data_IF_409167967025
#
_entry.id   IF_409167967025
#
_cell.length_a   1.000
_cell.length_b   1.000
_cell.length_c   1.000
_cell.angle_alpha   90.00
_cell.angle_beta   90.00
_cell.angle_gamma   90.00
#
_symmetry.space_group_name_H-M   'P 1'
#
loop_
_entity.id
_entity.type
_entity.pdbx_description
1 polymer ?
#
# COMPACT_ATOMS: atom_id res chain seq x y z
N UNK A 1 7.78 16.79 26.37
CA UNK A 1 8.71 16.42 25.74
C UNK A 1 8.76 16.28 24.79
N UNK A 2 9.87 17.07 23.62
CA UNK A 2 9.38 18.12 22.91
C UNK A 2 9.15 18.31 21.62
N UNK A 3 8.89 18.22 20.25
CA UNK A 3 8.85 17.90 18.79
C UNK A 3 10.23 17.83 17.90
N UNK A 4 11.13 17.80 18.88
CA UNK A 4 12.74 17.71 18.37
C UNK A 4 12.87 15.95 17.67
N UNK A 5 12.42 15.03 18.38
CA UNK A 5 12.76 13.82 18.50
C UNK A 5 12.08 12.66 16.97
N UNK A 6 11.10 13.49 17.14
CA UNK A 6 10.21 13.01 15.63
C UNK A 6 11.10 13.40 14.47
N UNK A 7 11.63 14.87 14.28
CA UNK A 7 12.18 15.85 13.10
C UNK A 7 14.28 14.75 13.13
N UNK A 8 14.31 13.99 14.00
CA UNK A 8 15.68 13.78 14.40
C UNK A 8 15.19 12.52 13.66
N UNK A 9 14.17 11.44 13.62
CA UNK A 9 14.29 10.12 13.15
C UNK A 9 13.88 10.24 12.11
N UNK A 10 13.50 11.31 11.20
CA UNK A 10 13.37 11.26 9.93
C UNK A 10 14.84 11.88 9.41
N UNK A 11 15.48 12.61 10.12
CA UNK A 11 17.21 12.98 9.29
C UNK A 11 17.84 12.72 9.56
N UNK A 12 18.07 11.75 10.36
CA UNK A 12 18.97 10.74 10.60
C UNK A 12 19.25 9.94 9.50
N UNK A 13 18.26 9.14 8.57
CA UNK A 13 18.53 8.41 7.98
C UNK A 13 18.74 8.87 6.75
N UNK A 14 19.14 9.73 6.54
CA UNK A 14 19.68 10.74 5.37
C UNK A 14 21.24 10.67 5.27
N UNK A 15 21.75 10.81 6.16
CA UNK A 15 23.24 10.75 6.22
C UNK A 15 24.60 9.56 6.87
N UNK A 16 24.70 9.05 6.68
CA UNK A 16 26.03 8.46 6.36
C UNK A 16 26.47 7.64 5.50
N UNK A 17 27.53 8.14 4.39
CA UNK A 17 28.55 7.56 3.87
C UNK A 17 29.48 8.29 4.49
N UNK A 18 29.99 6.95 5.34
CA UNK A 18 31.52 7.03 5.51
C UNK A 18 32.37 6.65 5.05
N UNK A 19 33.02 7.53 4.12
CA UNK A 19 33.97 6.82 3.31
C UNK A 19 35.63 6.29 4.67
N UNK A 20 35.94 5.10 3.98
CA UNK A 20 37.18 4.19 4.51
C UNK A 20 38.12 4.71 3.86
N UNK A 21 38.93 5.44 4.13
CA UNK A 21 40.63 5.23 3.14
C UNK A 21 41.42 4.51 3.84
N UNK A 22 42.07 3.68 3.33
CA UNK A 22 43.55 2.96 3.44
C UNK A 22 43.66 2.60 4.45
N UNK A 23 43.86 1.21 4.53
CA UNK A 23 45.80 0.72 4.90
C UNK A 23 45.91 -0.51 3.84
N UNK A 24 47.30 0.05 3.41
CA UNK A 24 48.04 -0.85 2.63
C UNK A 24 48.09 -1.92 3.51
N UNK A 25 48.55 -3.40 2.32
CA UNK A 25 49.43 -4.13 2.43
C UNK A 25 49.11 -5.60 2.96
N UNK A 26 48.59 -6.37 3.09
CA UNK A 26 48.74 -8.12 3.31
C UNK A 26 48.37 -9.20 1.93
N UNK A 27 49.26 -9.17 1.39
CA UNK A 27 49.76 -10.27 0.44
C UNK A 27 49.26 -11.81 1.29
N UNK A 28 48.26 -12.05 0.49
CA UNK A 28 47.45 -13.40 0.39
C UNK A 28 47.49 -14.70 -0.18
N UNK A 29 48.41 -15.37 -0.12
CA UNK A 29 48.66 -16.39 -0.79
C UNK A 29 47.27 -17.01 -1.60
N UNK A 30 47.53 -17.60 -2.75
CA UNK A 30 46.75 -18.01 -3.98
C UNK A 30 46.08 -19.64 -3.38
N UNK A 31 45.47 -19.89 -2.58
CA UNK A 31 45.10 -21.03 -1.88
C UNK A 31 43.58 -21.35 -2.34
N UNK A 32 43.47 -22.18 -3.37
CA UNK A 32 42.38 -23.08 -3.71
C UNK A 32 40.70 -22.66 -3.25
N UNK A 33 40.10 -21.78 -4.33
CA UNK A 33 38.76 -21.32 -3.84
C UNK A 33 37.95 -23.15 -4.03
N UNK A 34 37.64 -23.72 -2.95
CA UNK A 34 37.12 -24.58 -2.97
C UNK A 34 35.75 -24.52 -3.36
N UNK A 35 34.98 -24.77 -4.57
CA UNK A 35 33.31 -24.48 -4.99
C UNK A 35 32.49 -25.31 -3.42
N UNK A 36 32.03 -23.78 -2.84
CA UNK A 36 31.16 -23.95 -2.07
C UNK A 36 29.83 -24.49 -2.77
N UNK A 37 29.42 -25.79 -2.29
CA UNK A 37 27.82 -26.29 -2.68
C UNK A 37 26.70 -25.37 -2.85
N UNK A 38 26.00 -25.18 -4.19
CA UNK A 38 25.08 -24.74 -4.62
C UNK A 38 24.31 -24.95 -3.27
N UNK A 39 24.04 -23.32 -2.48
CA UNK A 39 22.68 -23.19 -1.71
C UNK A 39 21.41 -23.16 -2.96
N UNK A 40 21.37 -23.24 -3.78
CA UNK A 40 20.29 -22.99 -4.81
C UNK A 40 19.51 -24.25 -4.23
N UNK A 41 19.69 -25.47 -4.10
CA UNK A 41 18.77 -26.80 -4.04
C UNK A 41 17.87 -26.13 -2.75
N UNK A 42 18.35 -25.55 -1.77
CA UNK A 42 17.32 -25.47 -0.23
C UNK A 42 16.01 -24.39 -0.70
N UNK A 43 16.64 -23.68 -0.82
CA UNK A 43 15.50 -22.03 -1.44
C UNK A 43 14.73 -22.63 -1.93
N UNK A 44 15.08 -23.43 -3.32
CA UNK A 44 14.36 -23.88 -4.24
C UNK A 44 13.02 -24.85 -3.76
N UNK A 45 13.93 -25.78 -2.63
CA UNK A 45 12.84 -26.85 -2.13
C UNK A 45 11.96 -26.12 -1.18
N UNK A 46 12.13 -25.52 -0.75
CA UNK A 46 11.53 -24.46 0.49
C UNK A 46 10.35 -23.45 -0.43
N UNK A 47 10.26 -23.19 -1.78
CA UNK A 47 9.58 -22.47 -2.48
C UNK A 47 8.45 -23.06 -2.83
N UNK A 48 9.04 -24.34 -3.26
CA UNK A 48 8.44 -25.32 -3.98
C UNK A 48 7.08 -26.02 -2.92
N UNK A 49 7.97 -25.87 -1.72
CA UNK A 49 6.43 -26.46 -0.49
C UNK A 49 6.06 -25.43 -0.50
N UNK A 50 6.26 -23.92 0.28
CA UNK A 50 5.63 -22.77 -0.02
C UNK A 50 4.61 -22.84 -0.96
N UNK A 51 4.77 -22.69 -2.12
CA UNK A 51 3.71 -22.51 -2.87
C UNK A 51 2.79 -23.96 -3.53
N UNK A 52 3.22 -24.58 -3.00
CA UNK A 52 2.18 -26.38 -2.68
C UNK A 52 1.10 -25.74 -1.68
N UNK A 53 1.76 -25.54 -0.25
CA UNK A 53 0.82 -25.08 0.56
C UNK A 53 -0.33 -24.24 0.62
N UNK A 54 -0.19 -23.04 -0.15
CA UNK A 54 -1.25 -22.04 -0.60
C UNK A 54 -1.71 -21.86 -2.13
N UNK A 55 -1.39 -22.85 -2.86
CA UNK A 55 -1.76 -22.58 -4.43
C UNK A 55 -3.21 -22.60 -4.31
N UNK A 56 -4.07 -22.97 -3.74
CA UNK A 56 -5.46 -22.99 -3.64
C UNK A 56 -6.39 -22.18 -2.89
N UNK A 57 -5.49 -21.22 -2.22
CA UNK A 57 -5.78 -20.22 -1.77
C UNK A 57 -6.71 -19.31 -2.25
N UNK A 58 -6.07 -18.79 -3.18
CA UNK A 58 -7.26 -18.26 -4.34
C UNK A 58 -6.19 -16.76 -3.99
N UNK A 59 -5.53 -16.46 -3.55
CA UNK A 59 -5.08 -15.19 -2.46
C UNK A 59 -3.64 -14.57 -3.59
N UNK A 60 -2.89 -15.42 -4.36
CA UNK A 60 -1.86 -15.12 -4.81
C UNK A 60 -1.99 -14.70 -6.38
N UNK A 61 -2.01 -13.46 -6.86
CA UNK A 61 -2.02 -13.00 -8.34
C UNK A 61 -0.40 -12.32 -8.56
N UNK A 62 0.41 -12.97 -9.09
CA UNK A 62 2.01 -12.69 -9.60
C UNK A 62 1.78 -11.26 -10.34
N UNK A 63 2.48 -10.58 -10.19
CA UNK A 63 2.66 -9.59 -11.00
C UNK A 63 3.29 -9.61 -12.55
N UNK A 64 2.37 -9.23 -13.56
CA UNK A 64 2.97 -9.77 -14.82
C UNK A 64 4.50 -8.72 -15.08
N UNK A 65 5.59 -9.85 -15.42
CA UNK A 65 7.13 -9.30 -16.08
C UNK A 65 6.81 -8.38 -17.17
N UNK A 66 5.70 -8.59 -18.08
CA UNK A 66 5.22 -8.02 -19.36
C UNK A 66 3.95 -7.84 -19.35
N UNK A 67 3.35 -5.86 -19.91
CA UNK A 67 1.99 -5.93 -20.08
C UNK A 67 1.35 -6.91 -20.53
N UNK A 68 0.07 -7.52 -19.89
CA UNK A 68 -1.23 -8.29 -20.07
C UNK A 68 -2.80 -8.05 -19.36
N UNK A 69 -3.90 -8.90 -20.21
CA UNK A 69 -5.01 -8.19 -19.46
C UNK A 69 -4.89 -8.82 -18.29
N UNK A 70 -5.52 -8.41 -17.40
CA UNK A 70 -5.89 -8.83 -16.35
C UNK A 70 -7.32 -9.75 -16.57
N UNK A 71 -7.06 -10.63 -15.42
CA UNK A 71 -8.66 -11.39 -16.08
C UNK A 71 -9.83 -10.88 -14.32
N UNK A 72 -9.34 -10.57 -14.08
CA UNK A 72 -10.10 -9.41 -13.12
C UNK A 72 -10.75 -7.79 -13.70
N UNK A 73 -10.08 -7.85 -14.51
CA UNK A 73 -10.37 -6.10 -15.22
C UNK A 73 -11.37 -6.22 -16.93
N UNK A 74 -10.73 -7.52 -17.52
CA UNK A 74 -11.40 -8.00 -19.12
C UNK A 74 -12.70 -7.75 -19.29
N UNK A 75 -13.04 -7.01 -20.21
CA UNK A 75 -14.47 -6.34 -20.32
C UNK A 75 -15.57 -5.58 -19.90
N UNK A 76 -14.49 -4.99 -18.48
CA UNK A 76 -15.09 -4.16 -17.75
C UNK A 76 -15.01 -2.49 -18.54
N UNK A 77 -15.98 -1.68 -18.68
CA UNK A 77 -15.93 -0.39 -18.65
C UNK A 77 -15.13 0.41 -17.67
N UNK A 78 -15.68 0.60 -16.67
CA UNK A 78 -15.04 1.57 -15.20
C UNK A 78 -13.68 0.87 -14.72
N UNK A 79 -13.00 1.18 -14.37
CA UNK A 79 -12.06 0.47 -13.19
C UNK A 79 -11.13 1.86 -12.07
N UNK A 80 -10.85 1.61 -11.16
CA UNK A 80 -10.28 3.22 -10.28
C UNK A 80 -9.10 1.59 -9.66
N UNK A 81 -8.17 2.43 -9.37
CA UNK A 81 -7.21 2.38 -8.74
C UNK A 81 -6.66 3.07 -7.59
N UNK A 82 -6.54 2.83 -6.23
CA UNK A 82 -6.24 3.70 -5.32
C UNK A 82 -5.27 3.41 -4.12
N UNK A 83 -4.24 4.28 -4.69
CA UNK A 83 -2.87 4.10 -3.76
C UNK A 83 -2.87 4.33 -2.34
N UNK A 84 -1.67 4.15 -1.44
CA UNK A 84 -1.71 4.44 -0.71
C UNK A 84 -0.76 5.58 -0.01
N UNK A 85 -0.95 5.79 1.50
CA UNK A 85 -0.38 6.78 1.64
C UNK A 85 -0.58 7.69 3.15
N UNK A 86 -0.62 6.76 3.82
CA UNK A 86 -1.01 7.00 5.14
C UNK A 86 -2.22 7.57 5.49
N UNK A 87 -2.30 8.41 6.96
CA UNK A 87 -3.52 8.97 7.63
C UNK A 87 -3.84 10.70 6.27
N UNK A 88 -2.94 11.03 6.13
CA UNK A 88 -3.00 12.23 5.08
C UNK A 88 -3.52 11.55 3.82
N UNK A 89 -3.75 10.48 3.32
CA UNK A 89 -4.36 10.39 1.76
C UNK A 89 -5.54 9.63 2.20
N UNK A 90 -5.70 9.61 3.08
CA UNK A 90 -7.41 8.92 3.42
C UNK A 90 -7.91 10.25 3.69
N UNK A 91 -6.97 11.23 4.21
CA UNK A 91 -8.08 12.61 4.76
C UNK A 91 -8.22 13.30 3.44
N UNK A 92 -7.19 13.18 2.30
CA UNK A 92 -7.08 14.01 0.92
C UNK A 92 -8.12 13.09 0.15
N UNK A 93 -8.55 11.72 0.13
CA UNK A 93 -9.58 11.36 -0.81
C UNK A 93 -10.80 11.65 -0.21
N UNK A 94 -11.12 12.01 0.76
CA UNK A 94 -12.05 11.97 1.89
C UNK A 94 -12.96 13.53 0.98
N UNK A 95 -11.35 14.36 1.04
CA UNK A 95 -12.02 16.01 0.59
C UNK A 95 -11.93 15.49 -1.39
N UNK A 96 -11.07 15.17 -2.06
CA UNK A 96 -11.83 14.51 -3.41
C UNK A 96 -12.62 14.41 -3.58
N UNK A 97 -13.24 12.74 -3.41
CA UNK A 97 -14.34 12.46 -3.51
C UNK A 97 -15.34 12.96 -3.41
N UNK A 98 -15.25 14.15 -1.89
CA UNK A 98 -16.35 14.74 -1.79
C UNK A 98 -16.45 16.06 -3.03
N UNK A 99 -15.68 16.48 -3.39
CA UNK A 99 -15.66 17.58 -4.98
C UNK A 99 -16.01 16.90 -5.48
N UNK A 100 -16.10 15.76 -5.73
CA UNK A 100 -15.53 14.89 -7.15
C UNK A 100 -17.36 14.80 -7.37
N UNK A 101 -18.13 14.54 -6.00
CA UNK A 101 -19.52 14.13 -5.77
C UNK A 101 -20.29 15.74 -6.03
N UNK A 102 -19.94 16.10 -5.50
CA UNK A 102 -20.79 17.57 -5.52
C UNK A 102 -20.67 17.96 -7.26
N UNK A 103 -19.53 17.57 -7.86
CA UNK A 103 -19.90 17.81 -9.56
C UNK A 103 -20.43 16.62 -10.12
N UNK A 104 -21.09 16.19 -9.31
CA UNK A 104 -22.29 15.20 -9.98
C UNK A 104 -21.16 13.99 -10.12
N UNK A 105 -20.10 13.41 -10.45
CA UNK A 105 -19.42 12.31 -9.83
C UNK A 105 -19.71 11.49 -9.16
N UNK A 106 -20.31 10.37 -8.79
CA UNK A 106 -20.09 9.79 -7.65
C UNK A 106 -19.55 8.41 -8.01
N UNK A 107 -18.63 8.51 -7.13
CA UNK A 107 -17.64 7.69 -7.39
C UNK A 107 -17.93 6.09 -6.38
N UNK A 108 -18.99 6.22 -5.55
CA UNK A 108 -19.79 4.86 -5.39
C UNK A 108 -20.12 4.29 -6.46
N UNK A 109 -21.02 4.58 -7.13
CA UNK A 109 -21.74 4.15 -8.28
C UNK A 109 -20.76 3.76 -9.52
N UNK A 110 -20.39 4.50 -10.01
CA UNK A 110 -19.48 4.59 -11.15
C UNK A 110 -18.72 3.64 -11.86
N UNK A 111 -17.68 3.02 -10.61
CA UNK A 111 -16.29 2.22 -11.29
C UNK A 111 -17.06 0.72 -10.78
N UNK A 112 -16.65 -0.24 -11.66
CA UNK A 112 -16.80 -1.73 -11.72
C UNK A 112 -15.94 -2.19 -10.66
N UNK A 113 -15.12 -2.03 -10.85
CA UNK A 113 -14.17 -2.51 -10.21
C UNK A 113 -13.41 -1.66 -9.19
N UNK A 114 -12.60 -1.52 -8.05
CA UNK A 114 -11.72 -0.47 -7.16
C UNK A 114 -10.61 -1.65 -6.51
N UNK A 115 -9.78 -1.16 -7.19
CA UNK A 115 -7.97 -1.94 -6.68
C UNK A 115 -7.82 -0.85 -5.50
N UNK A 116 -7.72 -1.07 -4.00
CA UNK A 116 -6.84 -0.23 -3.13
C UNK A 116 -6.10 -0.73 -2.20
N UNK A 117 -4.94 0.01 -1.86
CA UNK A 117 -3.88 -0.56 -1.50
C UNK A 117 -3.93 0.71 -0.15
N UNK A 118 -3.49 0.07 0.91
CA UNK A 118 -3.12 0.32 2.24
C UNK A 118 -4.42 2.10 2.32
N UNK A 119 -4.16 3.23 2.39
CA UNK A 119 -5.04 4.48 2.57
C UNK A 119 -6.03 4.07 1.54
N UNK A 120 -5.78 3.70 -0.01
CA UNK A 120 -6.54 3.36 -0.58
C UNK A 120 -7.75 1.79 -0.62
N UNK A 121 -6.95 1.05 0.53
CA UNK A 121 -7.68 0.11 0.60
C UNK A 121 -9.21 0.52 1.65
N UNK A 122 -8.96 1.36 2.52
CA UNK A 122 -9.80 1.90 3.29
C UNK A 122 -10.83 2.76 2.75
N UNK A 123 -10.19 3.38 1.48
CA UNK A 123 -11.10 4.68 1.01
C UNK A 123 -12.26 3.75 0.25
N UNK A 124 -11.30 2.41 -0.78
CA UNK A 124 -12.47 2.23 -1.83
C UNK A 124 -12.73 1.04 -1.05
N UNK A 125 -13.06 0.59 0.27
CA UNK A 125 -13.86 -0.21 1.07
C UNK A 125 -14.98 1.03 1.61
N UNK A 126 -14.46 1.99 2.47
CA UNK A 126 -15.44 2.84 2.67
C UNK A 126 -16.78 3.17 1.25
N UNK A 127 -15.92 3.77 0.36
CA UNK A 127 -17.07 3.74 -0.72
C UNK A 127 -17.64 3.08 -1.05
N UNK A 128 -17.42 1.76 -1.31
CA UNK A 128 -18.07 0.58 -1.84
C UNK A 128 -18.96 -0.41 -0.74
N UNK A 129 -18.44 0.06 0.65
CA UNK A 129 -20.06 -0.34 1.54
C UNK A 129 -21.08 0.39 1.95
N UNK A 130 -20.96 1.97 1.23
CA UNK A 130 -21.65 2.92 1.60
C UNK A 130 -21.40 3.95 2.34
N UNK A 131 -20.62 3.81 3.17
CA UNK A 131 -20.27 4.41 4.70
C UNK A 131 -19.07 5.80 4.29
N UNK A 132 -18.94 6.64 3.22
CA UNK A 132 -18.00 7.25 2.44
C UNK A 132 -18.50 8.86 3.38
N UNK A 133 -20.13 9.01 3.37
CA UNK A 133 -20.35 10.32 4.13
C UNK A 133 -19.89 10.12 5.09
N UNK A 134 -20.19 8.89 6.34
CA UNK A 134 -19.73 8.96 7.61
C UNK A 134 -18.55 8.90 7.70
N UNK A 135 -17.67 8.21 7.00
CA UNK A 135 -16.23 8.46 7.06
C UNK A 135 -14.98 10.57 6.69
N UNK A 136 -16.52 10.48 5.98
CA UNK A 136 -16.06 12.05 5.12
C UNK A 136 -16.54 12.81 6.60
N UNK A 137 -17.16 13.03 7.19
CA UNK A 137 -17.65 13.67 8.34
C UNK A 137 -16.86 13.13 9.45
N UNK A 138 -16.34 12.29 9.79
CA UNK A 138 -15.72 11.67 11.01
C UNK A 138 -14.12 12.30 10.89
N UNK A 139 -13.26 12.33 9.52
CA UNK A 139 -12.07 13.13 9.17
C UNK A 139 -12.54 14.54 9.27
N UNK A 140 -13.66 15.02 9.22
CA UNK A 140 -13.45 16.73 9.27
C UNK A 140 -13.77 16.79 10.92
N UNK A 141 -14.18 16.19 11.29
CA UNK A 141 -14.06 15.93 13.10
C UNK A 141 -12.73 15.65 13.50
N UNK A 142 -12.13 14.92 12.97
CA UNK A 142 -10.55 14.46 13.09
C UNK A 142 -9.43 16.02 12.68
N UNK A 143 -10.34 16.16 11.80
CA UNK A 143 -8.89 17.38 11.34
C UNK A 143 -9.43 18.76 12.20
N UNK A 144 -10.39 18.99 13.13
CA UNK A 144 -10.58 19.63 14.04
C UNK A 144 -9.89 19.45 15.40
N UNK A 145 -9.97 18.34 15.61
CA UNK A 145 -9.44 17.33 17.40
C UNK A 145 -8.28 16.46 16.64
N UNK A 146 -7.14 16.80 16.22
CA UNK A 146 -6.66 15.75 15.71
C UNK A 146 -5.99 14.74 16.72
N UNK A 147 -6.26 15.48 18.12
CA UNK A 147 -5.56 14.31 19.13
C UNK A 147 -6.59 13.46 19.93
N UNK A 148 -7.71 13.76 19.37
CA UNK A 148 -8.99 12.38 19.29
C UNK A 148 -8.17 10.99 18.33
N UNK A 149 -8.06 11.15 16.89
CA UNK A 149 -7.20 10.68 16.09
C UNK A 149 -5.84 9.99 16.30
N UNK A 150 -4.84 10.29 16.97
CA UNK A 150 -4.04 10.61 17.37
C UNK A 150 -3.82 9.25 18.79
N UNK A 151 -5.22 9.12 19.55
CA UNK A 151 -5.43 8.23 20.70
C UNK A 151 -6.03 7.12 20.02
N UNK A 152 -6.84 7.10 18.75
CA UNK A 152 -7.29 5.71 18.04
C UNK A 152 -6.13 4.88 17.05
N UNK A 153 -4.88 5.65 16.95
CA UNK A 153 -3.91 5.07 16.14
C UNK A 153 -2.68 5.29 17.12
N UNK A 154 -2.57 5.16 18.05
CA UNK A 154 -1.02 5.82 19.11
C UNK A 154 -0.10 4.77 18.25
N UNK A 155 0.50 5.58 17.73
CA UNK A 155 2.16 5.56 17.29
C UNK A 155 2.74 5.62 18.25
N UNK A 156 3.11 4.72 18.88
CA UNK A 156 3.81 4.85 19.95
C UNK A 156 5.51 5.53 19.86
N UNK A 157 6.15 5.56 20.62
CA UNK A 157 7.81 5.55 19.92
C UNK A 157 7.94 4.55 19.73
N UNK A 158 8.90 4.22 18.08
CA UNK A 158 9.31 3.05 18.33
C UNK A 158 10.34 2.27 18.57
N UNK A 159 10.46 0.93 18.88
CA UNK A 159 11.64 0.20 19.97
C UNK A 159 12.40 0.17 18.80
N UNK A 160 13.65 -0.46 19.12
CA UNK A 160 14.74 -1.02 17.90
C UNK A 160 14.25 -1.69 17.14
N UNK A 161 13.62 -2.74 17.57
CA UNK A 161 13.41 -3.78 16.60
C UNK A 161 12.38 -3.26 15.69
N UNK A 162 11.68 -2.19 15.71
CA UNK A 162 10.36 -1.59 14.54
C UNK A 162 11.54 -0.54 14.23
N UNK A 163 12.61 0.00 14.76
CA UNK A 163 13.38 0.71 13.86
C UNK A 163 14.60 0.39 12.79
N UNK A 164 14.58 -0.86 13.06
CA UNK A 164 15.40 -1.89 12.33
C UNK A 164 14.58 -2.62 11.10
N UNK A 165 13.29 -2.92 11.19
CA UNK A 165 12.37 -3.24 10.17
C UNK A 165 11.93 -2.15 9.21
N UNK A 166 11.70 -1.19 9.89
CA UNK A 166 11.87 0.50 9.03
C UNK A 166 12.99 0.53 7.96
N UNK A 167 14.05 0.54 8.86
CA UNK A 167 16.08 0.98 7.89
C UNK A 167 15.60 -0.18 7.02
N UNK A 168 15.33 -1.45 6.94
CA UNK A 168 15.52 -2.58 6.14
C UNK A 168 14.26 -2.10 5.21
N UNK A 169 13.56 -1.53 5.45
CA UNK A 169 12.30 -1.13 4.12
C UNK A 169 12.79 0.00 3.85
N UNK A 170 13.35 1.13 4.24
CA UNK A 170 14.20 2.35 3.84
C UNK A 170 15.35 2.14 2.95
N UNK A 171 16.22 0.73 2.90
CA UNK A 171 17.04 0.34 2.55
C UNK A 171 17.22 -0.26 0.97
N UNK A 172 15.51 -0.47 0.62
CA UNK A 172 15.36 -1.54 -0.45
C UNK A 172 15.66 -1.16 -1.63
N UNK A 173 16.41 -1.15 -2.41
CA UNK A 173 17.00 -1.07 -3.99
C UNK A 173 16.08 -1.80 -5.15
N UNK A 174 15.15 -2.84 -4.57
CA UNK A 174 14.57 -3.57 -5.68
C UNK A 174 13.33 -3.77 -5.39
N UNK A 175 12.28 -3.92 -6.01
CA UNK A 175 11.13 -4.28 -6.04
C UNK A 175 11.01 -6.47 -6.06
N UNK A 176 11.94 -6.71 -5.75
CA UNK A 176 12.09 -8.55 -6.43
C UNK A 176 11.30 -8.89 -5.07
N UNK A 177 11.18 -10.46 -5.30
CA UNK A 177 9.95 -11.00 -4.46
C UNK A 177 11.35 -11.50 -2.99
N UNK A 178 12.96 -11.65 -3.34
CA UNK A 178 13.68 -11.54 -2.79
C UNK A 178 13.89 -10.58 -1.36
N UNK A 179 13.89 -9.39 -1.85
CA UNK A 179 13.88 -8.28 -1.10
C UNK A 179 12.87 -7.78 -0.56
N UNK A 180 11.68 -8.13 -0.89
CA UNK A 180 9.80 -8.80 -0.29
C UNK A 180 9.91 -9.28 1.07
N UNK A 181 11.10 -10.58 0.73
CA UNK A 181 10.72 -11.62 1.70
C UNK A 181 11.74 -10.99 2.83
N UNK A 182 12.81 -10.14 2.76
CA UNK A 182 13.58 -9.92 3.65
C UNK A 182 12.77 -9.21 4.81
N UNK A 183 12.09 -7.92 4.09
CA UNK A 183 11.44 -6.79 4.08
C UNK A 183 10.27 -7.29 5.32
N UNK A 184 9.82 -8.15 5.04
CA UNK A 184 8.70 -9.33 5.43
C UNK A 184 9.31 -10.07 7.01
N UNK A 185 10.29 -10.48 6.55
CA UNK A 185 11.05 -11.02 7.53
C UNK A 185 11.27 -10.10 8.79
N UNK A 186 11.87 -9.12 8.53
CA UNK A 186 12.18 -7.98 8.83
C UNK A 186 10.67 -7.65 10.09
N UNK A 187 9.55 -7.50 9.59
CA UNK A 187 8.44 -6.96 9.62
C UNK A 187 7.90 -8.28 10.70
N UNK A 188 7.97 -8.82 10.79
CA UNK A 188 7.49 -10.62 11.53
C UNK A 188 8.54 -10.43 12.94
N UNK A 189 9.56 -10.14 12.76
CA UNK A 189 10.81 -10.01 13.76
C UNK A 189 10.48 -8.78 14.82
N UNK A 190 9.72 -7.71 14.06
CA UNK A 190 9.65 -6.62 15.28
C UNK A 190 8.78 -6.66 16.08
N UNK A 191 8.75 -6.21 17.20
CA UNK A 191 8.39 -6.10 18.19
C UNK A 191 7.11 -4.82 18.22
N UNK A 192 6.05 -5.51 16.99
CA UNK A 192 5.15 -4.14 16.92
C UNK A 192 4.22 -3.80 18.12
N UNK A 193 3.61 -3.07 18.97
CA UNK A 193 2.82 -2.26 19.74
C UNK A 193 1.16 -2.45 18.75
N UNK A 194 2.04 -1.94 17.78
CA UNK A 194 0.37 -1.94 16.94
C UNK A 194 0.86 -2.93 15.87
N UNK A 195 -0.45 -4.15 15.88
CA UNK A 195 -0.35 -4.82 16.05
C UNK A 195 -1.48 -5.55 14.70
N UNK A 196 -1.46 -6.42 13.78
CA UNK A 196 -2.94 -6.66 13.18
C UNK A 196 -4.06 -6.35 13.43
N UNK A 197 -4.37 -6.88 14.69
CA UNK A 197 -5.26 -6.33 15.15
C UNK A 197 -6.00 -5.35 15.98
N UNK A 198 -4.87 -4.66 16.22
CA UNK A 198 -5.32 -2.81 16.10
C UNK A 198 -6.04 -2.15 14.89
N UNK A 199 -5.10 -3.09 14.06
CA UNK A 199 -5.33 -2.63 12.34
C UNK A 199 -6.51 -2.97 11.97
N UNK A 200 -7.03 -4.29 12.23
CA UNK A 200 -8.44 -4.85 12.00
C UNK A 200 -9.50 -3.95 12.58
N UNK A 201 -9.31 -3.68 14.11
CA UNK A 201 -10.55 -2.09 14.82
C UNK A 201 -10.59 -1.14 14.16
N UNK A 202 -9.19 -0.24 13.69
CA UNK A 202 -9.13 0.63 13.14
C UNK A 202 -9.80 0.15 11.46
N UNK A 203 -9.73 -0.61 10.66
CA UNK A 203 -10.29 -0.75 9.55
C UNK A 203 -11.80 -1.44 9.63
N UNK A 204 -12.26 -1.64 10.64
CA UNK A 204 -13.67 -1.47 11.29
C UNK A 204 -14.32 -0.63 11.25
N UNK A 205 -14.01 0.25 12.03
CA UNK A 205 -14.17 2.03 12.58
C UNK A 205 -14.18 2.54 10.87
N UNK A 206 -13.14 2.50 10.28
CA UNK A 206 -13.22 3.22 8.92
C UNK A 206 -14.11 2.73 7.78
N UNK A 207 -14.59 1.23 8.14
CA UNK A 207 -15.14 0.78 6.33
C UNK A 207 -16.02 0.38 7.17
N UNK A 208 -16.91 0.64 8.66
CA UNK A 208 -18.01 0.47 8.85
C UNK A 208 -18.46 -1.10 9.40
N UNK A 209 -19.72 -1.69 9.07
CA UNK A 209 -20.18 -3.19 9.83
C UNK A 209 -19.18 -4.36 9.03
N UNK A 210 -18.22 -3.54 7.26
CA UNK A 210 -17.65 -4.58 7.09
C UNK A 210 -16.62 -5.92 7.96
N UNK A 211 -16.98 -5.56 9.07
CA UNK A 211 -16.18 -6.26 10.09
C UNK A 211 -15.78 -8.29 9.64
N UNK A 212 -17.34 -8.42 9.34
CA UNK A 212 -17.26 -9.61 9.45
C UNK A 212 -18.06 -10.10 8.50
N UNK A 213 -18.05 -9.50 6.73
CA UNK A 213 -18.31 -10.08 5.60
C UNK A 213 -17.55 -8.72 4.64
N UNK A 214 -17.58 -9.45 3.48
CA UNK A 214 -16.94 -9.12 2.54
C UNK A 214 -17.91 -8.47 1.46
N UNK A 215 -18.59 -7.18 1.47
CA UNK A 215 -20.10 -6.94 1.58
C UNK A 215 -19.91 -6.52 -0.47
N UNK A 216 -18.93 -6.18 -1.14
CA UNK A 216 -18.89 -6.61 -2.69
C UNK A 216 -17.95 -7.05 -3.26
N UNK A 217 -18.45 -7.61 -4.63
CA UNK A 217 -17.67 -8.17 -5.55
C UNK A 217 -16.93 -6.96 -6.26
N UNK A 218 -17.17 -5.85 -6.12
CA UNK A 218 -16.33 -4.64 -6.82
C UNK A 218 -15.03 -4.44 -6.22
N UNK A 219 -14.81 -4.48 -4.68
CA UNK A 219 -13.35 -3.99 -3.80
C UNK A 219 -12.81 -5.11 -3.97
N UNK A 220 -11.30 -5.15 -4.36
CA UNK A 220 -9.97 -5.64 -4.69
C UNK A 220 -8.91 -4.90 -3.13
N UNK A 221 -8.39 -5.55 -2.36
CA UNK A 221 -7.25 -5.19 -1.29
C UNK A 221 -6.07 -5.38 -1.72
N UNK A 222 -4.97 -5.23 -1.65
CA UNK A 222 -3.62 -5.79 -2.09
C UNK A 222 -2.76 -5.95 -0.98
N UNK A 223 -1.57 -6.78 -0.89
CA UNK A 223 -1.05 -7.41 0.04
C UNK A 223 0.12 -7.50 -0.31
N UNK A 224 1.27 -8.08 0.43
CA UNK A 224 2.66 -9.09 0.38
C UNK A 224 2.73 -9.74 1.45
N UNK A 225 2.62 -11.15 1.12
CA UNK A 225 3.22 -12.23 1.51
C UNK A 225 4.42 -12.07 2.44
N UNK A 226 4.82 -11.87 4.19
CA UNK A 226 5.85 -11.44 4.93
C UNK A 226 6.73 -13.23 4.10
N UNK A 227 6.48 -14.48 4.08
CA UNK A 227 7.36 -14.99 4.04
C UNK A 227 7.65 -15.52 2.71
N UNK A 228 6.75 -15.53 1.62
CA UNK A 228 7.16 -15.59 0.46
C UNK A 228 7.23 -14.47 -0.38
N UNK A 229 7.06 -13.11 -0.11
CA UNK A 229 7.56 -12.01 -1.00
C UNK A 229 6.21 -12.15 -2.36
N UNK A 230 5.40 -13.10 -2.04
CA UNK A 230 3.91 -12.64 -3.00
C UNK A 230 3.20 -11.70 -2.65
N UNK A 231 2.62 -11.23 -4.03
CA UNK A 231 1.52 -10.24 -4.15
C UNK A 231 0.30 -11.17 -3.40
N UNK A 232 -0.38 -10.26 -2.78
CA UNK A 232 -1.79 -11.04 -2.17
C UNK A 232 -2.76 -10.05 -3.11
N UNK A 233 -3.64 -10.46 -3.41
CA UNK A 233 -5.20 -9.59 -3.81
C UNK A 233 -6.27 -10.80 -3.36
N UNK A 234 -6.73 -9.89 -2.38
CA UNK A 234 -7.97 -10.13 -1.85
C UNK A 234 -9.23 -9.47 -2.71
N UNK A 235 -9.84 -10.12 -3.34
CA UNK A 235 -11.78 -9.71 -3.86
C UNK A 235 -12.22 -10.67 -2.89
N UNK A 236 -13.62 -10.64 -2.91
CA UNK A 236 -15.12 -11.11 -2.68
C UNK A 236 -14.63 -12.90 -2.33
N UNK A 237 -14.36 -13.12 -3.75
CA UNK A 237 -14.91 -14.60 -3.83
C UNK A 237 -13.28 -15.44 -3.38
N UNK A 238 -12.41 -14.70 -3.03
CA UNK A 238 -11.05 -15.42 -2.41
C UNK A 238 -11.44 -15.09 -0.65
N UNK A 239 -11.93 -14.06 -0.58
CA UNK A 239 -12.65 -13.44 0.90
C UNK A 239 -13.37 -14.59 1.64
N UNK A 240 -13.79 -15.08 0.56
CA UNK A 240 -15.64 -15.70 1.21
C UNK A 240 -14.93 -17.24 1.33
N UNK A 241 -13.87 -17.84 0.52
CA UNK A 241 -13.17 -18.66 0.67
C UNK A 241 -12.33 -19.14 1.82
N UNK A 242 -11.78 -18.31 2.45
CA UNK A 242 -10.96 -17.74 3.36
C UNK A 242 -11.36 -17.24 4.92
N UNK A 243 -12.34 -16.80 4.39
CA UNK A 243 -13.61 -16.24 5.90
C UNK A 243 -12.53 -14.73 6.19
N UNK A 244 -12.38 -14.42 5.04
CA UNK A 244 -11.69 -13.04 5.17
C UNK A 244 -12.12 -11.62 5.49
N UNK A 245 -13.24 -11.11 6.18
CA UNK A 245 -14.05 -9.97 6.45
C UNK A 245 -13.12 -8.67 5.53
N UNK A 246 -13.77 -7.93 4.97
CA UNK A 246 -13.29 -6.38 4.14
C UNK A 246 -12.42 -5.57 5.13
N UNK A 247 -12.84 -5.44 6.40
CA UNK A 247 -11.89 -4.89 7.54
C UNK A 247 -10.68 -5.31 7.81
N UNK A 248 -10.56 -6.71 7.43
CA UNK A 248 -9.66 -7.23 7.68
C UNK A 248 -8.38 -7.24 6.72
N UNK A 249 -9.31 -7.83 5.32
CA UNK A 249 -8.08 -6.91 3.70
C UNK A 249 -7.60 -6.24 3.86
N UNK A 250 -8.40 -4.71 4.59
CA UNK A 250 -7.95 -3.49 4.42
C UNK A 250 -6.95 -3.42 5.23
N UNK A 251 -6.98 -3.44 6.71
CA UNK A 251 -6.15 -3.75 7.66
C UNK A 251 -4.69 -4.63 7.14
N UNK A 252 -4.70 -5.28 6.85
CA UNK A 252 -3.10 -6.37 5.98
C UNK A 252 -3.22 -5.64 4.72
N UNK A 253 -3.70 -4.42 4.06
CA UNK A 253 -2.87 -3.93 3.26
C UNK A 253 -2.67 -2.64 4.01
N UNK A 254 -2.44 -2.01 5.07
CA UNK A 254 -1.80 -1.21 5.27
C UNK A 254 -0.85 -1.43 6.71
N UNK A 255 -0.52 -2.96 7.11
CA UNK A 255 0.61 -3.14 7.85
C UNK A 255 1.85 -3.10 7.24
N UNK A 256 2.19 -1.66 7.45
CA UNK A 256 3.32 -1.32 6.86
C UNK A 256 4.93 -1.92 7.77
N UNK A 257 6.02 -1.89 7.46
CA UNK A 257 6.80 -2.62 7.83
C UNK A 257 7.89 -1.77 9.11
N UNK A 258 8.04 -1.82 10.42
CA UNK A 258 8.52 -1.24 11.13
C UNK A 258 7.69 -0.01 12.08
N UNK A 259 5.94 0.28 11.20
CA UNK A 259 4.89 0.63 11.82
C UNK A 259 4.06 -0.07 12.44
N UNK A 260 3.26 -0.68 11.82
CA UNK A 260 2.49 -2.03 12.45
C UNK A 260 3.07 -3.15 11.82
N UNK A 261 2.52 -4.31 12.83
CA UNK A 261 2.62 -4.99 12.43
C UNK A 261 2.19 -6.00 11.36
N UNK A 262 2.90 -7.62 10.88
CA UNK A 262 1.39 -7.84 9.84
C UNK A 262 0.60 -8.27 10.11
N UNK A 263 -0.85 -8.50 9.33
CA UNK A 263 -1.73 -8.80 9.67
C UNK A 263 -1.45 -10.78 9.07
N UNK A 264 -2.42 -11.27 10.15
CA UNK A 264 -2.45 -12.57 9.92
C UNK A 264 -4.03 -12.60 9.06
N UNK A 265 -3.98 -13.04 7.85
CA UNK A 265 -5.10 -12.60 6.62
C UNK A 265 -5.00 -14.37 6.27
N UNK A 266 -6.22 -15.38 6.66
CA UNK A 266 -6.35 -16.51 6.38
C UNK A 266 -5.36 -17.41 7.34
N UNK A 267 -4.24 -18.15 6.10
CA UNK A 267 -2.74 -18.38 6.62
C UNK A 267 -1.62 -17.98 6.47
N UNK A 268 -1.93 -16.49 6.42
CA UNK A 268 -0.74 -15.98 5.80
C UNK A 268 -0.18 -14.37 6.39
N UNK A 269 0.70 -14.37 6.82
CA UNK A 269 1.10 -13.02 7.41
C UNK A 269 1.15 -11.94 6.04
N UNK A 270 0.70 -10.95 6.45
CA UNK A 270 0.87 -10.30 5.19
C UNK A 270 0.70 -8.72 5.49
N UNK A 271 1.55 -8.07 5.02
CA UNK A 271 2.10 -6.60 5.44
C UNK A 271 1.74 -5.61 4.22
N UNK A 272 1.69 -4.12 4.31
CA UNK A 272 1.00 -3.75 3.02
C UNK A 272 1.55 -3.79 1.66
N UNK A 273 0.36 -3.60 0.96
CA UNK A 273 0.78 -3.73 -0.35
C UNK A 273 1.46 -3.15 -1.20
N UNK A 274 2.26 -1.68 -0.27
CA UNK A 274 2.78 -0.90 -1.11
C UNK A 274 4.24 -1.37 -1.13
N UNK A 275 5.00 -2.15 -0.05
CA UNK A 275 6.20 -3.20 -0.24
C UNK A 275 6.31 -3.71 -1.62
N UNK A 276 6.32 -2.97 -2.87
CA UNK A 276 6.12 -3.83 -3.85
C UNK A 276 6.66 -2.91 -5.10
N UNK A 277 6.94 -3.76 -6.38
CA UNK A 277 7.83 -2.53 -7.21
C UNK A 277 6.28 -2.01 -8.42
N UNK A 278 5.36 -2.45 -7.68
CA UNK A 278 3.66 -2.32 -8.70
C UNK A 278 3.32 -1.29 -6.97
N UNK A 279 3.70 -0.44 -6.53
CA UNK A 279 2.73 -0.19 -5.43
C UNK A 279 1.54 0.67 -5.22
N UNK A 280 0.98 0.74 -7.01
CA UNK A 280 -0.62 1.20 -6.58
C UNK A 280 -1.24 -0.30 -7.39
N UNK A 281 -0.84 -1.31 -7.75
CA UNK A 281 -0.79 -2.28 -8.54
C UNK A 281 -1.98 -2.04 -9.68
N UNK A 282 -1.43 -1.38 -10.35
CA UNK A 282 -2.00 -0.85 -11.59
C UNK A 282 -2.00 -1.85 -13.09
N UNK A 283 -1.51 -2.91 -13.00
CA UNK A 283 -1.60 -3.93 -13.79
C UNK A 283 -3.38 -4.58 -13.43
N UNK A 284 -3.65 -4.82 -12.58
CA UNK A 284 -4.78 -5.37 -12.35
C UNK A 284 -5.98 -4.77 -12.80
N UNK A 285 -5.83 -3.90 -13.26
CA UNK A 285 -6.92 -2.98 -14.38
C UNK A 285 -6.75 -3.03 -15.35
N UNK A 286 -5.73 -3.62 -16.24
CA UNK A 286 -5.16 -3.71 -17.32
C UNK A 286 -6.62 -4.82 -18.40
N UNK A 287 -6.77 -4.60 -19.24
CA UNK A 287 -7.85 -4.74 -20.24
C UNK A 287 -9.26 -3.87 -19.73
N UNK A 288 -9.30 -3.67 -19.13
CA UNK A 288 -10.61 -2.38 -18.91
C UNK A 288 -10.73 -1.55 -20.35
N UNK A 289 -11.96 -0.91 -19.94
CA UNK A 289 -11.75 0.10 -21.50
C UNK A 289 -11.16 1.20 -20.79
N UNK A 290 -11.72 1.70 -19.33
CA UNK A 290 -11.26 2.98 -19.05
C UNK A 290 -10.55 2.82 -17.51
N UNK A 291 -9.53 3.31 -16.75
CA UNK A 291 -9.13 3.22 -15.46
C UNK A 291 -8.86 4.56 -15.12
N UNK A 292 -9.60 5.07 -14.09
CA UNK A 292 -8.89 6.31 -12.82
C UNK A 292 -7.71 5.73 -12.42
N UNK A 293 -6.56 6.10 -12.11
CA UNK A 293 -5.48 5.92 -11.07
C UNK A 293 -5.25 6.92 -10.37
N UNK A 294 -5.28 6.91 -8.98
CA UNK A 294 -5.37 7.43 -8.20
C UNK A 294 -4.06 7.38 -7.23
N UNK A 295 -3.08 8.61 -7.10
CA UNK A 295 -1.89 8.03 -6.32
C UNK A 295 -1.28 9.40 -5.73
N UNK A 296 -0.49 8.73 -4.82
CA UNK A 296 -0.68 9.82 -3.68
C UNK A 296 0.90 10.70 -4.16
N UNK A 297 2.08 10.16 -4.80
CA UNK A 297 3.14 10.44 -5.55
C UNK A 297 3.09 9.90 -6.78
N UNK A 298 4.57 10.51 -8.16
CA UNK A 298 4.62 9.49 -9.02
C UNK A 298 5.53 8.55 -9.16
N UNK A 299 5.77 8.47 -7.66
CA UNK A 299 6.91 7.03 -7.57
C UNK A 299 8.29 7.71 -7.27
N UNK A 300 8.71 9.57 -7.68
CA UNK A 300 9.87 9.55 -7.89
C UNK A 300 9.82 10.96 -7.22
N UNK A 301 8.54 12.24 -6.68
CA UNK A 301 9.24 13.42 -6.06
C UNK A 301 7.58 12.60 -4.58
N UNK A 302 7.70 13.71 -3.29
CA UNK A 302 7.18 14.13 -2.43
C UNK A 302 7.41 12.86 -1.15
N UNK A 303 6.54 12.56 -0.24
CA UNK A 303 6.69 11.80 0.60
C UNK A 303 6.43 10.69 0.64
N UNK A 304 7.48 9.61 1.05
CA UNK A 304 7.33 7.79 0.59
C UNK A 304 7.61 7.23 2.38
N UNK A 305 6.76 6.26 1.85
CA UNK A 305 6.71 5.34 2.93
C UNK A 305 7.67 3.93 2.58
N UNK A 306 7.95 3.93 1.73
CA UNK A 306 9.29 3.13 0.97
C UNK A 306 10.16 3.41 0.16
N UNK A 307 11.64 2.86 -0.19
CA UNK A 307 12.14 3.56 -1.00
C UNK A 307 12.57 2.84 -2.05
N UNK A 308 11.64 0.99 -1.97
CA UNK A 308 11.59 0.31 -3.40
C UNK A 308 10.89 1.58 -4.83
N UNK A 309 12.15 1.23 -5.81
CA UNK A 309 11.86 2.28 -6.72
C UNK A 309 10.58 2.00 -7.62
N UNK A 310 9.64 2.50 -8.00
CA UNK A 310 8.43 2.66 -8.27
C UNK A 310 7.83 3.26 -9.70
N UNK A 311 8.42 2.53 -10.83
CA UNK A 311 7.96 3.20 -12.29
C UNK A 311 6.40 3.17 -12.20
N UNK A 312 5.64 3.93 -11.44
CA UNK A 312 4.27 3.68 -11.75
C UNK A 312 3.82 4.72 -13.29
N UNK A 313 4.74 5.38 -14.15
CA UNK A 313 4.78 5.86 -15.25
C UNK A 313 5.13 4.52 -16.02
N UNK A 314 5.95 4.02 -16.06
CA UNK A 314 5.90 3.18 -16.57
C UNK A 314 5.15 1.58 -16.51
N UNK A 315 4.37 1.55 -15.63
CA UNK A 315 3.13 0.78 -15.05
C UNK A 315 2.19 1.35 -15.68
N UNK A 316 1.88 1.97 -16.02
CA UNK A 316 0.78 2.75 -16.52
C UNK A 316 0.73 2.64 -17.82
N UNK A 317 1.98 3.07 -18.52
CA UNK A 317 1.67 2.72 -19.88
C UNK A 317 1.58 1.23 -20.68
N UNK A 318 2.32 0.36 -19.70
CA UNK A 318 1.88 -1.10 -19.42
C UNK A 318 0.80 -1.11 -19.57
N UNK A 319 -0.09 -0.72 -18.95
CA UNK A 319 -1.38 -0.93 -18.86
C UNK A 319 -2.45 -0.17 -20.24
N UNK A 320 -1.58 0.94 -20.58
CA UNK A 320 -1.83 1.85 -21.66
C UNK A 320 -1.79 0.88 -23.13
N UNK A 321 -0.93 0.33 -23.13
CA UNK A 321 -0.58 -1.15 -23.83
C UNK A 321 -1.11 -2.36 -23.98
N UNK A 322 -2.46 -2.74 -22.94
CA UNK A 322 -3.16 -3.68 -23.37
C UNK A 322 -4.65 -3.01 -24.05
N UNK A 323 -4.27 -2.45 -24.52
CA UNK A 323 -5.83 -1.02 -25.04
C UNK A 323 -6.78 0.00 -23.94
N UNK A 324 -6.15 -0.19 -22.49
CA UNK A 324 -7.03 0.55 -21.40
C UNK A 324 -6.81 1.78 -21.61
N UNK A 325 -7.63 2.34 -21.37
CA UNK A 325 -7.57 4.20 -21.44
C UNK A 325 -7.06 4.55 -20.58
N UNK A 326 -6.09 4.96 -19.22
CA UNK A 326 -5.69 5.65 -18.40
C UNK A 326 -5.86 7.25 -17.83
N UNK A 327 -6.87 7.24 -16.82
CA UNK A 327 -6.70 8.79 -16.38
C UNK A 327 -5.47 9.06 -14.98
N UNK A 328 -4.83 9.33 -15.02
CA UNK A 328 -3.79 9.47 -13.91
C UNK A 328 -3.63 10.53 -13.36
N UNK A 329 -4.50 10.52 -12.16
CA UNK A 329 -4.29 11.79 -11.20
C UNK A 329 -3.19 11.39 -9.92
N UNK A 330 -2.30 12.79 -9.96
CA UNK A 330 -1.22 12.41 -8.98
C UNK A 330 -1.87 13.17 -7.77
N UNK A 331 -2.06 13.03 -6.50
CA UNK A 331 -2.51 14.23 -5.08
C UNK A 331 -1.63 15.21 -5.42
N UNK A 332 -0.02 14.46 -5.14
CA UNK A 332 0.83 15.23 -4.71
C UNK A 332 0.72 15.48 -3.39
N UNK A 333 1.77 15.61 -2.70
CA UNK A 333 2.48 15.94 -1.05
C UNK A 333 3.39 16.73 -0.65
N UNK A 334 2.99 18.03 -0.33
CA UNK A 334 3.79 19.16 0.43
C UNK A 334 5.20 18.81 0.89
N UNK A 335 6.00 19.48 0.56
CA UNK A 335 7.57 19.12 1.03
C UNK A 335 7.31 19.02 2.83
N UNK A 336 8.03 17.90 3.40
CA UNK A 336 7.85 17.89 4.82
C UNK A 336 6.75 17.38 5.75
N UNK A 337 6.12 17.21 4.64
CA UNK A 337 4.45 16.90 5.65
C UNK A 337 4.78 15.01 6.06
N UNK A 338 4.50 14.65 7.10
CA UNK A 338 4.61 13.56 7.87
C UNK A 338 2.87 12.91 7.46
N UNK A 339 3.03 11.71 6.43
CA UNK A 339 1.95 11.17 6.07
C UNK A 339 1.17 10.17 7.61
N UNK A 340 1.71 10.21 8.32
CA UNK A 340 1.04 9.69 9.67
C UNK A 340 0.77 10.71 10.57
N UNK A 341 0.98 11.97 10.41
CA UNK A 341 0.74 12.97 11.66
C UNK A 341 -0.17 13.72 11.30
N UNK A 342 -1.69 13.22 12.12
CA UNK A 342 -3.20 13.47 12.26
C UNK A 342 -3.39 15.08 12.28
N UNK A 343 -2.38 15.74 13.18
CA UNK A 343 -2.38 17.29 12.28
C UNK A 343 -2.77 17.71 10.85
N UNK A 344 -2.34 16.87 10.02
CA UNK A 344 -1.48 17.30 8.29
C UNK A 344 -3.25 16.59 8.36
N UNK A 345 -4.53 16.02 8.32
CA UNK A 345 -6.06 16.19 8.56
C UNK A 345 -6.61 16.67 7.83
N UNK A 346 -6.28 18.01 8.51
CA UNK A 346 -7.47 19.19 8.23
C UNK A 346 -6.69 20.02 6.90
N UNK A 347 -5.47 19.84 6.46
CA UNK A 347 -4.96 20.53 5.07
C UNK A 347 -4.65 19.48 4.32
N UNK A 348 -4.86 18.08 4.66
CA UNK A 348 -5.28 17.00 3.41
C UNK A 348 -6.76 17.43 2.64
N UNK A 349 -7.63 16.91 3.38
CA UNK A 349 -8.81 17.62 3.14
C UNK A 349 -9.31 18.42 2.33
N UNK A 350 -8.42 19.37 2.74
CA UNK A 350 -9.03 20.62 1.78
C UNK A 350 -8.12 20.95 0.44
N UNK A 351 -6.83 20.44 0.12
CA UNK A 351 -6.38 20.18 -0.55
C UNK A 351 -6.29 19.01 -1.85
N UNK A 352 -6.99 18.00 -1.00
CA UNK A 352 -8.02 17.28 -1.98
C UNK A 352 -9.37 17.80 -2.60
N UNK A 353 -10.11 18.35 -1.61
CA UNK A 353 -11.36 19.12 -1.99
C UNK A 353 -10.93 20.11 -3.09
N UNK A 354 -9.72 20.86 -3.08
CA UNK A 354 -9.29 21.65 -4.37
C UNK A 354 -8.75 21.19 -5.16
N UNK A 355 -7.97 20.04 -5.40
CA UNK A 355 -7.58 19.34 -6.49
C UNK A 355 -8.71 18.47 -7.33
N UNK A 356 -9.70 18.06 -6.26
CA UNK A 356 -11.11 17.58 -6.95
C UNK A 356 -11.79 18.79 -8.31
N UNK A 357 -12.05 19.91 -8.17
CA UNK A 357 -12.28 20.87 -8.89
C UNK A 357 -11.53 21.47 -10.18
N UNK A 358 -10.37 20.73 -10.22
CA UNK A 358 -9.23 20.70 -11.26
C UNK A 358 -9.66 19.75 -12.08
N UNK A 359 -9.74 18.62 -11.40
CA UNK A 359 -9.88 17.22 -11.70
C UNK A 359 -11.11 16.84 -12.54
N UNK A 360 -12.45 17.34 -11.83
CA UNK A 360 -13.56 16.87 -12.17
C UNK A 360 -13.83 16.63 -13.65
N UNK A 361 -13.82 18.11 -14.49
CA UNK A 361 -14.26 18.42 -15.69
C UNK A 361 -13.38 17.29 -16.81
N UNK A 362 -12.50 16.85 -16.43
CA UNK A 362 -11.66 15.68 -16.92
C UNK A 362 -11.58 14.69 -16.39
N UNK A 363 -11.84 14.03 -15.80
CA UNK A 363 -12.76 12.96 -15.36
C UNK A 363 -14.80 12.96 -15.88
N UNK A 364 -15.07 13.26 -15.96
CA UNK A 364 -16.47 13.39 -16.33
C UNK A 364 -16.21 12.93 -17.73
N UNK A 365 -15.18 13.68 -18.79
CA UNK A 365 -15.39 13.84 -20.07
C UNK A 365 -14.26 12.19 -20.02
N UNK A 366 -13.69 11.98 -19.44
CA UNK A 366 -12.77 10.55 -19.33
C UNK A 366 -13.97 9.05 -19.48
N UNK A 367 -15.08 9.61 -18.08
CA UNK A 367 -15.74 8.30 -17.85
C UNK A 367 -17.32 8.83 -18.61
N UNK A 368 -17.25 9.68 -19.11
CA UNK A 368 -18.65 9.90 -20.33
C UNK A 368 -18.14 8.50 -21.72
#
# INVERSE_FOLDING_TARGET
MTQSSRRQFLKTSAVSAVAVTGVSGVTVDSARAQAMPQQSSVATKANAISNKLFADDGLTIPIAEKPSVSKLAQGLDRTMVLGGGGEYYIAWYCGFFHGLLEAGLDMVQLPEMVVGTSAGSYMGSSLLSGEFTRLRTEFDFFGKFPEIFAKLTPLTQPNISQMRADQINMSATDGSIETRKIIGNAALAANNKLNGAHLEKLAALLTGDSKTSWPTKRMYTTGVDCYTGERIVVGQQAATKNGIPLAHGAAASSSLPGVAGPTLLGQRYVMDGGICSNPAHVDLVAGSKRALVITLTDGVTGAILTTIPHPIAQNIEDVKATGTRVKWVVAGTPKGVDLLDPKQIAGALRTGYERSKIEAPTIKEFWA
#
